data_IF_883209614752
#
_entry.id   IF_883209614752
#
_cell.length_a   1.000
_cell.length_b   1.000
_cell.length_c   1.000
_cell.angle_alpha   90.00
_cell.angle_beta   90.00
_cell.angle_gamma   90.00
#
_symmetry.space_group_name_H-M   'P 1'
#
loop_
_entity.id
_entity.type
_entity.pdbx_description
1 polymer ?
#
# COMPACT_ATOMS: atom_id res chain seq x y z
N UNK A 1 -15.87 13.37 -6.40
CA UNK A 1 -14.65 12.80 -7.26
C UNK A 1 -15.46 11.27 -7.34
N UNK A 2 -15.59 10.81 -8.46
CA UNK A 2 -15.92 9.31 -8.83
C UNK A 2 -15.01 8.90 -8.71
N UNK A 3 -15.73 7.35 -8.72
CA UNK A 3 -14.62 6.16 -8.05
C UNK A 3 -13.98 6.17 -9.58
N UNK A 4 -14.45 6.32 -10.68
CA UNK A 4 -13.05 6.03 -12.08
C UNK A 4 -12.50 7.48 -12.08
N UNK A 5 -12.75 8.39 -12.02
CA UNK A 5 -11.90 9.17 -11.58
C UNK A 5 -10.74 9.15 -9.99
N UNK A 6 -11.09 8.94 -9.20
CA UNK A 6 -10.23 8.31 -8.32
C UNK A 6 -8.89 6.98 -8.67
N UNK A 7 -9.96 6.02 -9.79
CA UNK A 7 -8.53 5.25 -9.87
C UNK A 7 -8.01 5.33 -11.00
N UNK A 8 -8.78 6.49 -12.14
CA UNK A 8 -7.60 7.13 -12.51
C UNK A 8 -6.22 8.48 -12.21
N UNK A 9 -6.62 8.56 -11.10
CA UNK A 9 -5.92 9.61 -10.64
C UNK A 9 -4.48 8.58 -10.28
N UNK A 10 -4.83 7.58 -9.23
CA UNK A 10 -4.13 6.26 -8.40
C UNK A 10 -2.97 6.23 -9.74
N UNK A 11 -3.49 5.59 -11.24
CA UNK A 11 -2.72 5.52 -11.74
C UNK A 11 -1.92 5.93 -12.84
N UNK A 12 -2.23 7.30 -12.47
CA UNK A 12 -1.51 8.50 -13.16
C UNK A 12 0.04 8.52 -12.50
N UNK A 13 0.13 8.18 -11.17
CA UNK A 13 1.29 8.02 -10.36
C UNK A 13 2.36 7.34 -10.50
N UNK A 14 2.07 5.95 -11.34
CA UNK A 14 2.97 5.13 -11.63
C UNK A 14 3.86 5.12 -12.80
N UNK A 15 4.11 6.59 -13.49
CA UNK A 15 4.98 6.69 -14.97
C UNK A 15 6.51 6.34 -14.56
N UNK A 16 6.56 6.65 -12.87
CA UNK A 16 8.19 6.51 -12.34
C UNK A 16 9.06 4.99 -12.16
N UNK A 17 8.32 4.07 -12.40
CA UNK A 17 8.54 2.76 -11.85
C UNK A 17 8.59 2.47 -10.24
N UNK A 18 9.21 1.47 -9.94
CA UNK A 18 9.60 1.14 -8.57
C UNK A 18 10.78 1.56 -7.90
N UNK A 19 10.35 2.68 -6.65
CA UNK A 19 11.91 3.33 -6.14
C UNK A 19 11.81 2.78 -4.44
N UNK A 20 12.42 1.53 -4.65
CA UNK A 20 12.73 0.71 -3.15
C UNK A 20 12.93 1.80 -1.88
N UNK A 21 12.70 1.61 -1.11
CA UNK A 21 12.75 1.88 0.29
C UNK A 21 11.07 2.55 0.72
N UNK A 22 11.48 2.86 2.18
CA UNK A 22 10.32 3.51 2.87
C UNK A 22 10.18 4.74 3.41
N UNK A 23 10.64 5.74 3.13
CA UNK A 23 11.04 6.88 3.51
C UNK A 23 9.52 7.74 2.68
N UNK A 24 9.57 7.81 1.57
CA UNK A 24 8.06 8.98 1.19
C UNK A 24 7.08 7.85 1.61
N UNK A 25 7.11 6.60 2.56
CA UNK A 25 5.70 6.16 2.89
C UNK A 25 5.33 6.36 4.34
N UNK A 26 6.88 6.52 4.82
CA UNK A 26 7.01 6.95 6.60
C UNK A 26 6.55 8.35 6.12
N UNK A 27 6.85 9.53 5.80
CA UNK A 27 6.54 10.62 5.49
C UNK A 27 5.34 10.82 5.23
N UNK A 28 4.30 10.11 4.31
CA UNK A 28 2.83 9.77 4.10
C UNK A 28 2.13 9.46 5.26
N UNK A 29 2.49 8.53 6.14
CA UNK A 29 1.68 8.25 7.39
C UNK A 29 2.13 8.82 8.46
N UNK A 30 3.54 9.20 8.82
CA UNK A 30 3.19 10.54 9.34
C UNK A 30 2.04 11.90 9.40
N UNK A 31 2.09 12.30 8.44
CA UNK A 31 0.85 12.90 8.04
C UNK A 31 -0.28 12.69 8.27
N UNK A 32 -0.94 11.07 8.20
CA UNK A 32 -1.99 10.37 8.31
C UNK A 32 -2.12 10.22 10.10
N UNK A 33 -1.10 10.47 10.73
CA UNK A 33 -1.28 10.57 12.13
C UNK A 33 -0.57 8.69 12.74
N UNK A 34 0.06 8.50 11.90
CA UNK A 34 1.18 7.24 11.92
C UNK A 34 -0.30 5.69 12.30
N UNK A 35 -1.17 5.56 11.77
CA UNK A 35 -2.31 4.73 11.72
C UNK A 35 -1.80 3.42 11.75
N UNK A 36 -0.79 2.74 11.48
CA UNK A 36 -0.09 1.91 11.71
C UNK A 36 0.55 1.20 13.13
N UNK A 37 0.83 1.98 13.57
CA UNK A 37 1.35 2.11 15.06
C UNK A 37 -0.32 1.37 16.17
N UNK A 38 -1.29 2.18 15.44
CA UNK A 38 -2.11 1.40 16.43
C UNK A 38 -3.41 0.39 16.09
N UNK A 39 -3.17 -0.15 14.49
CA UNK A 39 -4.24 -0.85 13.81
C UNK A 39 -3.02 -2.72 13.87
N UNK A 40 -4.16 -3.53 14.10
CA UNK A 40 -3.59 -5.35 13.86
C UNK A 40 -3.62 -5.50 12.80
N UNK A 41 -2.31 -6.18 12.27
CA UNK A 41 -1.87 -6.70 10.77
C UNK A 41 -1.27 -7.78 11.18
N UNK A 42 -1.84 -8.70 9.55
CA UNK A 42 -0.65 -10.06 9.52
C UNK A 42 -0.01 -9.43 8.45
N UNK A 43 1.39 -9.59 8.36
CA UNK A 43 2.33 -9.43 7.41
C UNK A 43 3.09 -10.98 6.64
N UNK A 44 2.55 -11.12 5.47
CA UNK A 44 2.93 -12.07 4.24
C UNK A 44 3.38 -11.96 3.61
N UNK A 45 4.54 -12.71 3.50
CA UNK A 45 6.07 -12.12 2.59
C UNK A 45 6.10 -13.82 1.70
N UNK A 46 6.65 -13.86 1.16
CA UNK A 46 7.25 -14.96 -0.10
C UNK A 46 7.36 -14.91 -1.60
N UNK A 47 7.53 -15.36 -2.30
CA UNK A 47 7.52 -15.54 -4.29
C UNK A 47 6.11 -15.49 -4.36
N UNK A 48 5.85 -16.98 -3.88
CA UNK A 48 4.46 -17.52 -4.38
C UNK A 48 3.25 -17.71 -3.54
N UNK A 49 2.11 -17.64 -3.29
CA UNK A 49 1.07 -18.34 -2.69
C UNK A 49 0.65 -17.04 -1.44
N UNK A 50 1.11 -16.15 -1.68
CA UNK A 50 0.52 -14.93 -0.74
C UNK A 50 -0.85 -14.44 -1.32
N UNK A 51 -1.06 -14.44 -1.66
CA UNK A 51 -2.65 -14.34 -2.28
C UNK A 51 -3.78 -15.20 -1.86
N UNK A 52 -3.09 -16.52 -2.37
CA UNK A 52 -4.20 -17.66 -1.42
C UNK A 52 -3.92 -17.62 0.17
N UNK A 53 -2.89 -17.50 0.80
CA UNK A 53 -2.80 -17.65 2.00
C UNK A 53 -3.83 -16.35 2.97
N UNK A 54 -3.58 -15.16 2.59
CA UNK A 54 -4.22 -14.05 2.53
C UNK A 54 -5.86 -14.16 2.33
N UNK A 55 -6.33 -14.94 1.86
CA UNK A 55 -7.63 -15.69 1.27
C UNK A 55 -8.14 -16.81 2.19
N UNK A 56 -7.23 -17.63 2.67
CA UNK A 56 -7.59 -18.76 3.65
C UNK A 56 -7.34 -18.36 5.25
N UNK A 57 -6.60 -17.27 5.69
CA UNK A 57 -6.54 -16.06 6.83
C UNK A 57 -7.82 -15.61 7.45
#
# INVERSE_FOLDING_TARGET
MTYENAVEKIHSLLTFGSRPGLDRMRILLDRLGNPQDRLKFIHIAGTNGKGSVCAML
#
